data_IF_980196898265
#
_entry.id   IF_980196898265
#
_cell.length_a   1.000
_cell.length_b   1.000
_cell.length_c   1.000
_cell.angle_alpha   90.00
_cell.angle_beta   90.00
_cell.angle_gamma   90.00
#
_symmetry.space_group_name_H-M   'P 1'
#
loop_
_entity.id
_entity.type
_entity.pdbx_description
1 polymer ?
#
# COMPACT_ATOMS: atom_id res chain seq x y z
N UNK A 1 5.82 -6.18 -3.71
CA UNK A 1 4.90 -6.96 -4.21
C UNK A 1 5.68 -8.08 -4.11
N UNK A 2 6.22 -8.84 -4.38
CA UNK A 2 6.80 -10.42 -3.50
C UNK A 2 6.27 -10.47 -2.79
N UNK A 3 5.90 -9.76 -1.53
CA UNK A 3 5.89 -9.89 0.01
C UNK A 3 4.32 -10.14 -0.34
N UNK A 4 3.77 -9.30 -0.33
CA UNK A 4 2.24 -9.60 -0.71
C UNK A 4 1.89 -10.83 -1.30
N UNK A 5 2.37 -11.17 -2.35
CA UNK A 5 2.32 -12.51 -3.46
C UNK A 5 2.63 -14.10 -2.35
N UNK A 6 3.41 -13.80 -2.18
CA UNK A 6 3.80 -15.03 -1.19
C UNK A 6 3.24 -15.15 -0.06
N UNK A 7 2.68 -13.97 0.63
CA UNK A 7 1.82 -14.54 1.70
C UNK A 7 0.22 -15.47 0.97
N UNK A 8 -0.04 -14.51 -0.11
CA UNK A 8 -1.20 -15.54 -0.66
C UNK A 8 -0.69 -16.96 -1.09
N UNK A 9 0.33 -17.24 -2.10
CA UNK A 9 0.38 -18.52 -2.62
C UNK A 9 0.97 -19.42 -1.69
N UNK A 10 1.88 -19.19 -1.15
CA UNK A 10 2.86 -19.48 -0.15
C UNK A 10 1.91 -19.89 1.26
N UNK A 11 1.48 -18.56 2.10
CA UNK A 11 1.19 -19.14 3.47
C UNK A 11 -0.65 -19.44 2.80
N UNK A 12 -1.39 -19.19 1.65
CA UNK A 12 -3.01 -19.25 1.86
C UNK A 12 -3.15 -18.44 2.37
N UNK A 13 -2.70 -17.35 2.64
CA UNK A 13 -3.67 -16.17 3.52
C UNK A 13 -4.55 -15.37 1.95
N UNK A 14 -5.74 -15.40 2.15
CA UNK A 14 -6.91 -15.17 1.11
C UNK A 14 -6.57 -13.52 1.56
N UNK A 15 -6.31 -13.26 0.35
CA UNK A 15 -5.93 -11.49 0.26
C UNK A 15 -8.00 -11.05 0.76
N UNK A 16 -7.94 -9.92 1.49
CA UNK A 16 -8.86 -8.85 1.65
C UNK A 16 -9.92 -8.09 0.53
N UNK A 17 -10.62 -7.51 0.43
CA UNK A 17 -11.09 -6.70 -0.63
C UNK A 17 -9.95 -5.27 -0.97
N UNK A 18 -10.15 -4.80 0.27
CA UNK A 18 -9.30 -3.69 0.68
C UNK A 18 -7.20 -3.74 0.42
N UNK A 19 -6.92 -4.94 1.07
CA UNK A 19 -5.58 -5.48 0.12
C UNK A 19 -5.07 -5.60 -1.28
N UNK A 20 -6.34 -5.89 -2.13
CA UNK A 20 -6.36 -5.86 -3.53
C UNK A 20 -6.54 -4.71 -4.11
N UNK A 21 -7.03 -3.47 -3.61
CA UNK A 21 -7.29 -2.09 -3.58
C UNK A 21 -5.33 -1.63 -3.24
N UNK A 22 -5.07 -1.86 -2.44
CA UNK A 22 -3.33 -1.50 -2.09
C UNK A 22 -2.63 -2.04 -3.69
N UNK A 23 -2.72 -3.21 -3.33
CA UNK A 23 -1.93 -3.76 -5.12
C UNK A 23 -2.36 -2.80 -6.17
N UNK A 24 -3.67 -3.10 -6.36
CA UNK A 24 -3.88 -1.91 -7.80
C UNK A 24 -3.43 -0.43 -8.00
N UNK A 25 -2.99 -0.28 -6.55
CA UNK A 25 -2.94 1.24 -6.64
C UNK A 25 -1.22 1.17 -6.68
N UNK A 26 -0.36 0.17 -6.55
CA UNK A 26 0.99 0.07 -6.02
C UNK A 26 1.44 -0.37 -6.90
N UNK A 27 1.09 -1.31 -7.69
CA UNK A 27 1.28 -2.08 -9.27
C UNK A 27 1.92 -1.60 -10.31
N UNK A 28 1.13 -0.10 -10.80
CA UNK A 28 1.36 0.67 -11.92
C UNK A 28 2.71 1.46 -11.13
N UNK A 29 2.49 1.77 -9.73
CA UNK A 29 3.44 2.82 -9.00
C UNK A 29 4.94 2.11 -9.34
N UNK A 30 5.39 0.89 -9.00
CA UNK A 30 6.62 0.39 -9.41
C UNK A 30 7.04 0.15 -10.99
N UNK A 31 6.09 -0.15 -11.89
CA UNK A 31 6.36 0.11 -13.15
C UNK A 31 6.59 1.15 -13.52
N UNK A 32 6.23 2.23 -13.24
CA UNK A 32 6.51 3.84 -13.58
C UNK A 32 7.90 4.54 -13.03
N UNK A 33 8.17 3.62 -11.61
CA UNK A 33 9.11 4.11 -11.10
C UNK A 33 10.06 3.59 -11.37
N UNK A 34 10.18 2.29 -12.29
CA UNK A 34 11.05 1.53 -12.90
C UNK A 34 11.71 2.38 -13.97
N UNK A 35 10.50 2.35 -14.76
CA UNK A 35 10.90 2.92 -16.10
C UNK A 35 11.54 4.42 -16.01
N UNK A 36 11.01 5.34 -15.21
CA UNK A 36 11.61 6.28 -14.71
C UNK A 36 13.21 6.95 -14.45
N UNK A 37 13.78 5.43 -13.54
CA UNK A 37 14.91 5.47 -12.91
C UNK A 37 15.40 5.32 -14.26
N UNK A 38 15.04 4.30 -14.94
CA UNK A 38 16.12 3.91 -16.57
C UNK A 38 16.10 4.84 -17.49
N UNK A 39 14.95 5.51 -17.59
CA UNK A 39 15.03 6.66 -18.30
C UNK A 39 15.26 8.33 -17.79
N UNK A 40 16.14 8.46 -16.89
CA UNK A 40 16.44 9.63 -16.17
C UNK A 40 14.57 10.62 -15.85
N UNK A 41 14.06 10.05 -16.49
CA UNK A 41 12.94 11.49 -16.71
C UNK A 41 11.97 12.12 -15.22
N UNK A 42 12.56 12.96 -15.18
CA UNK A 42 11.85 14.06 -13.62
C UNK A 42 10.26 14.14 -13.82
N UNK A 43 9.71 13.99 -15.19
CA UNK A 43 8.72 14.49 -15.19
C UNK A 43 7.50 13.16 -14.67
N UNK A 44 7.53 12.45 -14.59
CA UNK A 44 7.36 10.91 -14.06
C UNK A 44 6.49 11.46 -12.30
N UNK A 45 7.41 12.54 -11.49
CA UNK A 45 6.78 12.97 -10.24
C UNK A 45 5.62 13.62 -10.15
N UNK A 46 5.14 14.10 -11.51
CA UNK A 46 3.67 14.67 -11.27
C UNK A 46 2.13 13.69 -11.26
N UNK A 47 2.73 12.15 -12.15
CA UNK A 47 1.43 11.15 -12.06
C UNK A 47 2.30 10.00 -10.51
N UNK A 48 3.15 10.61 -10.29
CA UNK A 48 3.41 8.96 -9.52
C UNK A 48 2.83 9.74 -7.65
N UNK A 49 3.15 10.87 -7.77
CA UNK A 49 3.18 11.61 -6.27
C UNK A 49 0.97 11.65 -5.96
N UNK A 50 0.45 11.80 -6.94
CA UNK A 50 -1.35 11.73 -6.40
C UNK A 50 -1.11 10.11 -6.68
N UNK A 51 -0.81 9.18 -7.16
CA UNK A 51 -1.11 7.57 -7.13
C UNK A 51 -0.55 7.39 -5.71
N UNK A 52 0.67 7.70 -4.91
CA UNK A 52 1.12 7.38 -3.94
C UNK A 52 0.44 8.08 -2.91
N UNK A 53 0.02 9.63 -2.79
CA UNK A 53 -0.84 9.78 -1.69
C UNK A 53 -2.32 8.97 -1.87
N UNK A 54 -2.95 8.27 -2.62
CA UNK A 54 -4.08 7.43 -2.64
C UNK A 54 -4.00 6.44 -1.88
N UNK A 55 -2.36 5.82 -2.36
CA UNK A 55 -2.04 4.70 -1.50
C UNK A 55 -1.66 4.83 -0.22
N UNK A 56 -1.37 5.96 0.25
CA UNK A 56 -1.62 6.40 1.87
C UNK A 56 -2.49 6.43 2.26
N UNK A 57 -3.66 6.87 1.74
CA UNK A 57 -5.09 7.22 2.21
C UNK A 57 -5.76 6.05 2.48
N UNK A 58 -5.62 5.18 1.65
CA UNK A 58 -6.38 3.47 1.36
C UNK A 58 -5.21 2.57 2.13
N UNK A 59 -4.19 2.66 2.87
CA UNK A 59 -3.63 2.07 3.85
C UNK A 59 -3.75 2.59 5.17
N UNK A 60 -3.92 4.05 5.34
CA UNK A 60 -4.33 4.82 6.59
C UNK A 60 -5.62 4.03 7.25
N UNK A 61 -6.34 4.21 5.93
CA UNK A 61 -8.12 3.75 6.26
C UNK A 61 -7.86 2.22 6.96
N UNK A 62 -6.99 1.56 6.23
CA UNK A 62 -7.11 -0.06 6.41
C UNK A 62 -6.39 -0.04 7.43
N UNK A 63 -5.55 0.28 8.11
CA UNK A 63 -5.07 0.53 9.60
C UNK A 63 -5.43 0.74 10.19
N UNK A 64 -6.10 1.38 10.35
CA UNK A 64 -7.47 2.33 11.25
C UNK A 64 -8.89 1.72 11.48
N UNK A 65 -9.26 0.56 10.62
CA UNK A 65 -10.52 -0.60 10.42
C UNK A 65 -9.99 -2.10 11.26
N UNK A 66 -8.57 -1.94 10.98
CA UNK A 66 -7.65 -2.96 11.89
C UNK A 66 -7.12 -2.97 13.35
N UNK A 67 -7.31 -1.52 13.46
CA UNK A 67 -7.05 -1.00 15.50
C UNK A 67 -8.54 -0.72 16.02
N UNK A 68 -9.27 0.00 15.29
CA UNK A 68 -10.15 0.73 15.97
C UNK A 68 -11.47 -0.82 15.71
N UNK A 69 -11.74 -1.50 16.90
CA UNK A 69 -12.90 -2.46 16.32
C UNK A 69 -14.61 -2.11 16.42
N UNK A 70 -14.77 -0.79 16.68
CA UNK A 70 -15.77 0.11 16.30
C UNK A 70 -16.19 -0.15 15.06
N UNK A 71 -15.02 0.34 14.08
CA UNK A 71 -14.87 0.43 12.63
C UNK A 71 -15.50 -1.07 12.14
N UNK A 72 -15.37 -2.11 12.81
CA UNK A 72 -15.11 -3.24 11.81
C UNK A 72 -17.01 -3.67 11.58
N UNK A 73 -18.09 -2.95 12.66
CA UNK A 73 -19.52 -2.91 11.97
C UNK A 73 -19.71 -2.28 10.65
N UNK A 74 -18.76 -1.32 10.15
CA UNK A 74 -18.65 -0.70 8.53
C UNK A 74 -18.37 -1.41 7.67
N UNK A 75 -17.47 -2.90 8.45
CA UNK A 75 -16.83 -3.38 7.32
C UNK A 75 -17.65 -3.64 6.27
N UNK A 76 -17.27 -3.06 4.27
CA UNK A 76 -17.89 -3.40 3.64
C UNK A 76 -17.85 -4.80 2.65
N UNK A 77 -17.20 -5.97 3.89
CA UNK A 77 -16.86 -7.19 2.87
C UNK A 77 -18.10 -8.11 3.97
N UNK A 78 -19.11 -8.07 2.72
CA UNK A 78 -20.44 -8.68 2.72
C UNK A 78 -20.01 -10.14 1.83
N UNK A 79 -18.79 -10.48 1.43
CA UNK A 79 -18.59 -11.83 0.49
C UNK A 79 -16.90 -11.80 0.42
N UNK A 80 -16.95 -12.71 1.97
CA UNK A 80 -15.30 -13.71 1.85
C UNK A 80 -14.39 -13.11 3.03
N UNK A 81 -12.90 -13.59 3.16
CA UNK A 81 -12.27 -13.58 4.61
C UNK A 81 -12.91 -12.19 4.91
N UNK A 82 -12.64 -11.81 6.43
CA UNK A 82 -13.11 -10.73 7.14
C UNK A 82 -11.64 -9.43 6.93
N UNK A 83 -11.87 -8.39 6.69
CA UNK A 83 -11.09 -7.50 6.52
C UNK A 83 -10.17 -7.08 7.57
N UNK A 84 -10.61 -7.56 9.06
CA UNK A 84 -9.74 -7.38 9.86
C UNK A 84 -9.15 -8.74 10.37
N UNK A 85 -9.29 -9.75 10.02
CA UNK A 85 -8.21 -10.93 10.04
C UNK A 85 -6.77 -10.49 10.27
N UNK A 86 -6.02 -10.35 11.40
CA UNK A 86 -4.69 -10.45 12.05
C UNK A 86 -3.81 -11.57 11.56
N UNK A 87 -3.78 -11.83 10.55
CA UNK A 87 -3.52 -13.32 10.00
C UNK A 87 -1.71 -13.39 10.48
N UNK A 88 -1.26 -12.05 10.00
CA UNK A 88 0.48 -11.82 11.04
C UNK A 88 0.11 -10.65 11.44
N UNK A 89 0.75 -11.21 12.80
CA UNK A 89 0.60 -10.56 14.09
C UNK A 89 1.58 -11.09 14.79
N UNK A 90 3.14 -10.51 14.25
CA UNK A 90 4.40 -11.04 14.76
C UNK A 90 4.98 -10.23 16.23
N UNK A 91 4.22 -8.75 16.43
CA UNK A 91 4.45 -8.02 17.83
C UNK A 91 3.12 -7.40 17.95
N UNK A 92 2.13 -7.49 17.79
CA UNK A 92 0.70 -6.84 17.38
C UNK A 92 0.64 -5.50 17.26
N UNK A 93 1.70 -5.30 16.20
CA UNK A 93 2.05 -3.84 15.93
C UNK A 93 2.12 -3.69 14.50
N UNK A 94 2.57 -4.45 13.69
CA UNK A 94 3.37 -4.57 12.44
C UNK A 94 2.32 -5.78 11.69
N UNK A 95 1.47 -4.84 10.96
CA UNK A 95 0.51 -5.12 9.82
C UNK A 95 1.10 -5.19 8.29
N UNK A 96 0.46 -6.30 7.76
CA UNK A 96 0.34 -5.73 6.62
C UNK A 96 -0.06 -4.04 5.70
N UNK A 97 -0.83 -3.59 6.31
CA UNK A 97 -1.32 -2.03 6.00
C UNK A 97 -0.17 -0.81 6.72
N UNK A 98 0.53 -1.32 7.87
CA UNK A 98 1.53 -0.57 8.21
C UNK A 98 2.36 -0.28 7.57
N UNK A 99 2.69 -1.96 6.95
CA UNK A 99 4.01 -2.09 5.96
C UNK A 99 3.72 -1.14 4.44
N UNK A 100 2.62 -1.69 3.92
CA UNK A 100 2.19 -0.58 2.67
C UNK A 100 2.15 1.15 3.14
N UNK A 101 1.86 1.36 3.90
CA UNK A 101 2.00 2.30 4.39
C UNK A 101 3.07 2.93 4.52
N UNK A 102 4.18 2.64 5.28
CA UNK A 102 5.61 3.05 5.22
C UNK A 102 6.32 3.08 3.86
N UNK A 103 5.97 2.02 2.81
CA UNK A 103 6.10 1.92 1.24
C UNK A 103 5.83 3.20 0.73
N UNK A 104 4.58 3.60 0.67
CA UNK A 104 4.22 4.62 -0.07
C UNK A 104 4.49 5.60 0.84
N UNK A 105 5.00 6.01 2.19
CA UNK A 105 5.75 7.27 2.42
C UNK A 105 6.80 7.75 2.04
N UNK A 106 8.04 6.58 2.16
CA UNK A 106 9.16 6.58 1.45
C UNK A 106 8.97 7.27 -0.10
N UNK A 107 8.29 6.39 -0.40
CA UNK A 107 8.27 6.47 -2.30
C UNK A 107 7.78 8.40 -2.43
N UNK A 108 7.03 8.91 -1.71
CA UNK A 108 6.51 10.08 -1.38
C UNK A 108 7.62 11.12 -1.29
N UNK A 109 8.26 10.92 0.26
CA UNK A 109 9.57 11.55 0.00
C UNK A 109 11.01 11.70 -1.01
N UNK A 110 11.14 10.29 -1.15
CA UNK A 110 11.81 10.41 -2.29
C UNK A 110 11.35 11.21 -3.81
N UNK A 111 10.15 11.70 -4.17
CA UNK A 111 9.45 12.09 -5.13
C UNK A 111 9.66 13.56 -4.49
N UNK A 112 9.67 13.92 -3.50
CA UNK A 112 9.80 15.36 -3.13
C UNK A 112 10.90 15.71 -3.16
N UNK A 113 11.90 15.15 -2.74
CA UNK A 113 13.02 15.18 -2.73
C UNK A 113 13.68 15.39 -4.16
N UNK A 114 13.29 14.56 -4.97
CA UNK A 114 13.34 14.84 -6.56
C UNK A 114 12.89 16.12 -7.08
N UNK A 115 11.89 16.68 -6.85
CA UNK A 115 11.29 17.20 -7.33
C UNK A 115 12.31 19.07 -6.32
N UNK A 116 12.50 18.88 -5.62
CA UNK A 116 12.94 20.06 -5.02
C UNK A 116 14.63 20.06 -5.23
N UNK A 117 15.08 19.65 -6.13
CA UNK A 117 16.45 19.39 -7.02
C UNK A 117 16.12 20.28 -7.23
N UNK A 118 16.80 21.67 -7.91
CA UNK A 118 16.51 22.49 -9.15
C UNK A 118 17.77 21.46 -10.16
N UNK A 119 17.65 21.84 -11.47
CA UNK A 119 18.41 21.50 -12.31
C UNK A 119 19.50 22.53 -12.55
#
# INVERSE_FOLDING_TARGET
MIGSLFFSEVMKFVPCNFCWYQRILMYPLVLLLGVAFYHQDRKITRYALPLSILGMIVSSYHFALQKIPALKAFEMCTSGVPCSGQYINWLGFITIPLLALVGFTIITICMVWMRKQPN
#
